data_IF_785888234702
#
_entry.id   IF_785888234702
#
_cell.length_a   1.000
_cell.length_b   1.000
_cell.length_c   1.000
_cell.angle_alpha   90.00
_cell.angle_beta   90.00
_cell.angle_gamma   90.00
#
_symmetry.space_group_name_H-M   'P 1'
#
loop_
_entity.id
_entity.type
_entity.pdbx_description
1 polymer ?
#
# COMPACT_ATOMS: atom_id res chain seq x y z
N UNK A 1 20.81 7.56 1.73
CA UNK A 1 20.96 6.28 0.97
C UNK A 1 20.74 5.99 -0.15
N UNK A 2 22.25 5.10 -0.89
CA UNK A 2 22.43 5.19 -1.88
C UNK A 2 22.23 4.51 -3.13
N UNK A 3 21.36 4.16 -4.26
CA UNK A 3 20.62 3.98 -4.59
C UNK A 3 21.18 3.91 -6.01
N UNK A 4 21.36 3.28 -7.04
CA UNK A 4 21.91 2.90 -8.24
C UNK A 4 20.64 3.51 -9.10
N UNK A 5 20.91 4.05 -10.23
CA UNK A 5 20.25 4.71 -11.40
C UNK A 5 19.09 3.75 -11.77
N UNK A 6 18.96 2.82 -12.03
CA UNK A 6 18.22 1.72 -12.49
C UNK A 6 16.90 1.95 -11.65
N UNK A 7 17.11 1.63 -10.04
CA UNK A 7 16.29 1.54 -9.36
C UNK A 7 15.37 2.92 -8.80
N UNK A 8 16.55 4.31 -8.94
CA UNK A 8 15.97 5.76 -9.06
C UNK A 8 14.60 5.53 -10.06
N UNK A 9 14.83 5.02 -11.68
CA UNK A 9 14.14 4.98 -12.30
C UNK A 9 13.03 4.14 -12.78
N UNK A 10 13.36 3.09 -11.51
CA UNK A 10 12.12 2.49 -11.81
C UNK A 10 11.16 2.89 -10.58
N UNK A 11 11.63 3.79 -9.72
CA UNK A 11 11.02 4.39 -8.47
C UNK A 11 9.87 5.78 -8.97
N UNK A 12 10.55 6.32 -9.99
CA UNK A 12 10.06 6.93 -10.52
C UNK A 12 8.83 6.84 -11.28
N UNK A 13 9.00 5.71 -12.26
CA UNK A 13 8.11 5.00 -12.72
C UNK A 13 6.61 4.49 -12.22
N UNK A 14 7.07 4.42 -10.55
CA UNK A 14 6.23 3.72 -10.02
C UNK A 14 5.15 4.96 -9.41
N UNK A 15 6.28 6.40 -9.02
CA UNK A 15 5.59 7.25 -8.30
C UNK A 15 4.64 8.12 -9.21
N UNK A 16 4.86 7.74 -10.52
CA UNK A 16 4.10 8.46 -11.61
C UNK A 16 2.93 7.79 -12.05
N UNK A 17 3.03 6.18 -11.98
CA UNK A 17 1.97 5.50 -12.19
C UNK A 17 1.06 5.28 -11.37
N UNK A 18 1.16 4.99 -10.19
CA UNK A 18 0.78 4.66 -8.97
C UNK A 18 0.26 6.19 -7.65
N UNK A 19 0.94 6.75 -7.52
CA UNK A 19 1.18 8.14 -6.52
C UNK A 19 1.03 9.18 -6.61
N UNK A 20 0.92 9.63 -8.34
CA UNK A 20 0.29 10.84 -8.89
C UNK A 20 1.73 11.84 -8.50
N UNK A 21 2.44 10.86 -9.33
CA UNK A 21 4.06 11.97 -9.86
C UNK A 21 4.33 12.30 -8.27
N UNK A 22 4.18 11.47 -7.01
CA UNK A 22 4.75 11.37 -5.58
C UNK A 22 6.38 11.49 -5.23
N UNK A 23 6.78 12.28 -4.31
CA UNK A 23 8.79 12.45 -4.52
C UNK A 23 8.81 11.05 -4.39
N UNK A 24 10.34 10.49 -4.75
CA UNK A 24 11.21 9.56 -4.47
C UNK A 24 11.04 9.17 -2.87
N UNK A 25 11.03 9.95 -1.90
CA UNK A 25 11.32 9.31 -0.26
C UNK A 25 9.94 9.13 -0.08
N UNK A 26 8.58 9.67 -0.59
CA UNK A 26 7.49 8.97 -0.49
C UNK A 26 7.24 8.16 -0.70
N UNK A 27 7.41 7.94 -2.22
CA UNK A 27 7.36 6.64 -2.91
C UNK A 27 7.84 5.55 -2.39
N UNK A 28 9.08 5.93 -1.98
CA UNK A 28 9.66 4.46 -0.90
C UNK A 28 9.31 4.53 0.45
N UNK A 29 8.96 5.36 0.91
CA UNK A 29 7.56 5.17 2.44
C UNK A 29 6.79 4.42 2.07
N UNK A 30 5.82 4.95 1.53
CA UNK A 30 4.67 3.73 0.82
C UNK A 30 5.03 2.53 0.43
N UNK A 31 5.81 2.39 -0.13
CA UNK A 31 6.57 0.79 -0.84
C UNK A 31 6.63 0.37 0.47
N UNK A 32 7.18 1.18 1.55
CA UNK A 32 7.97 0.08 2.64
C UNK A 32 6.64 0.08 3.49
N UNK A 33 5.95 0.71 3.76
CA UNK A 33 4.55 0.01 4.40
C UNK A 33 3.82 -0.86 3.57
N UNK A 34 3.45 -0.34 2.45
CA UNK A 34 2.75 -1.49 1.87
C UNK A 34 3.69 -2.92 2.21
N UNK A 35 5.04 -3.13 2.03
CA UNK A 35 5.30 -4.25 2.01
C UNK A 35 4.80 -4.85 3.32
N UNK A 36 5.48 -4.01 4.75
CA UNK A 36 5.82 -4.52 5.57
C UNK A 36 3.80 -4.60 6.65
N UNK A 37 2.51 -4.42 5.70
CA UNK A 37 1.58 -4.68 5.60
C UNK A 37 1.24 -5.74 4.95
N UNK A 38 1.67 -6.26 3.59
CA UNK A 38 1.50 -7.42 3.02
C UNK A 38 2.18 -8.59 3.87
N UNK A 39 3.34 -8.30 4.45
CA UNK A 39 4.21 -8.82 5.41
C UNK A 39 3.44 -9.21 6.52
N UNK A 40 2.78 -8.44 7.10
CA UNK A 40 1.52 -8.75 8.72
C UNK A 40 1.02 -9.61 7.65
N UNK A 41 0.27 -9.41 7.22
CA UNK A 41 -0.97 -10.10 6.44
C UNK A 41 -0.65 -11.76 6.16
N UNK A 42 0.74 -12.06 5.45
CA UNK A 42 1.17 -13.07 5.37
C UNK A 42 1.62 -13.96 6.54
N UNK A 43 1.33 -13.19 7.89
CA UNK A 43 1.67 -13.79 9.34
C UNK A 43 0.46 -14.11 9.76
N UNK A 44 -0.65 -14.00 9.37
CA UNK A 44 -1.69 -14.56 9.79
C UNK A 44 -2.09 -15.72 9.97
N UNK A 45 -3.31 -16.36 10.68
CA UNK A 45 -3.36 -17.71 10.74
C UNK A 45 -4.71 -17.16 9.48
N UNK A 46 -5.41 -18.72 8.91
CA UNK A 46 -6.36 -18.80 8.01
C UNK A 46 -7.64 -18.38 8.82
N UNK A 47 -7.87 -18.42 9.80
CA UNK A 47 -9.12 -17.66 10.65
C UNK A 47 -8.47 -16.27 10.62
N UNK A 48 -7.54 -15.89 11.20
CA UNK A 48 -7.88 -14.40 11.59
C UNK A 48 -7.62 -13.61 10.06
N UNK A 49 -7.32 -14.04 9.14
CA UNK A 49 -7.20 -13.83 7.60
C UNK A 49 -8.74 -13.99 7.37
N UNK A 50 -9.24 -14.27 7.46
CA UNK A 50 -11.01 -14.65 7.27
C UNK A 50 -11.55 -13.71 7.94
N UNK A 51 -11.15 -13.56 9.04
CA UNK A 51 -12.04 -11.96 10.19
C UNK A 51 -11.47 -10.51 9.89
N UNK A 52 -10.38 -10.78 9.59
CA UNK A 52 -9.54 -9.21 8.66
C UNK A 52 -10.16 -8.94 7.54
N UNK A 53 -10.46 -10.29 6.11
CA UNK A 53 -11.42 -9.97 5.25
C UNK A 53 -12.83 -9.59 5.53
N UNK A 54 -13.82 -10.25 5.97
CA UNK A 54 -14.92 -9.86 6.47
C UNK A 54 -14.84 -8.51 7.04
N UNK A 55 -14.23 -8.04 8.09
CA UNK A 55 -13.68 -6.18 8.03
C UNK A 55 -13.71 -5.74 7.05
N UNK A 56 -12.75 -6.03 6.35
CA UNK A 56 -12.83 -5.32 5.01
C UNK A 56 -14.01 -5.19 4.11
N UNK A 57 -14.77 -6.19 3.67
CA UNK A 57 -15.72 -6.18 3.07
C UNK A 57 -16.74 -5.27 3.86
N UNK A 58 -17.31 -5.02 4.99
CA UNK A 58 -17.94 -4.68 5.92
C UNK A 58 -17.50 -2.93 5.59
N UNK A 59 -16.90 -2.85 6.21
CA UNK A 59 -16.00 -1.38 5.78
C UNK A 59 -15.92 -0.84 4.06
N UNK A 60 -16.00 -1.57 3.19
CA UNK A 60 -16.01 -1.34 1.97
C UNK A 60 -17.42 -1.41 1.14
N UNK A 61 -18.01 -1.88 2.02
CA UNK A 61 -19.84 -1.87 1.32
C UNK A 61 -20.11 -0.37 2.15
N UNK A 62 -19.72 0.04 3.84
CA UNK A 62 -19.84 0.87 4.44
C UNK A 62 -19.62 2.54 3.49
N UNK A 63 -19.40 2.71 2.10
CA UNK A 63 -19.22 3.28 1.03
C UNK A 63 -20.23 4.92 1.95
N UNK A 64 -19.65 5.52 2.60
CA UNK A 64 -19.79 6.36 3.64
C UNK A 64 -20.05 7.94 2.57
N UNK A 65 -22.13 7.64 2.54
CA UNK A 65 -22.07 9.46 1.74
C UNK A 65 -21.61 10.48 2.54
N UNK A 66 -20.51 11.11 2.02
CA UNK A 66 -20.25 12.56 2.57
C UNK A 66 -20.59 12.94 1.41
N UNK A 67 -21.64 13.36 2.24
CA UNK A 67 -22.57 14.54 1.72
C UNK A 67 -21.73 15.90 1.94
N UNK A 68 -21.75 15.99 1.29
CA UNK A 68 -20.41 18.15 1.00
C UNK A 68 -21.48 19.09 1.63
#
# INVERSE_FOLDING_TARGET
>A
MRIDSSNRDALARIAERDFGGASLDETVARLAFEHESLAALARLSDDELRDYQEEQRALADTDVDIAE
#
